data_IF_930628333824
#
_entry.id   IF_930628333824
#
_cell.length_a   1.000
_cell.length_b   1.000
_cell.length_c   1.000
_cell.angle_alpha   90.00
_cell.angle_beta   90.00
_cell.angle_gamma   90.00
#
_symmetry.space_group_name_H-M   'P 1'
#
loop_
_entity.id
_entity.type
_entity.pdbx_description
1 polymer ?
#
# COMPACT_ATOMS: atom_id res chain seq x y z
N UNK A 1 10.36 -12.40 11.34
CA UNK A 1 9.29 -13.30 11.72
C UNK A 1 8.36 -12.53 12.23
N UNK A 2 7.48 -12.51 11.84
CA UNK A 2 6.02 -11.60 11.96
C UNK A 2 5.08 -12.26 12.59
N UNK A 3 3.75 -11.86 13.06
CA UNK A 3 3.01 -12.83 13.60
C UNK A 3 1.39 -11.74 13.20
N UNK A 4 0.39 -12.50 13.68
CA UNK A 4 -0.93 -11.88 13.64
C UNK A 4 -1.15 -11.44 14.96
N UNK A 5 -2.16 -10.29 14.45
CA UNK A 5 -2.31 -9.18 15.68
C UNK A 5 -3.64 -8.77 15.81
N UNK A 6 -4.86 -8.20 16.25
CA UNK A 6 -6.09 -8.13 16.26
C UNK A 6 -5.45 -6.31 16.53
N UNK A 7 -6.14 -5.51 15.31
CA UNK A 7 -6.82 -4.09 15.00
C UNK A 7 -8.34 -3.62 15.35
N UNK A 8 -8.28 -2.57 16.31
CA UNK A 8 -9.61 -2.18 16.97
C UNK A 8 -10.20 -1.27 15.76
N UNK A 9 -11.56 -1.59 14.84
CA UNK A 9 -12.04 -1.03 13.99
C UNK A 9 -12.61 0.20 14.37
N UNK A 10 -12.32 1.51 13.46
CA UNK A 10 -12.54 2.79 14.23
C UNK A 10 -14.33 2.88 14.04
N UNK A 11 -15.17 2.20 13.52
CA UNK A 11 -16.32 2.33 13.01
C UNK A 11 -17.39 1.50 14.22
N UNK A 12 -16.74 1.52 15.12
CA UNK A 12 -16.96 0.07 16.19
C UNK A 12 -17.75 -1.52 15.53
N UNK A 13 -17.50 -1.53 14.28
CA UNK A 13 -17.86 -2.62 13.52
C UNK A 13 -17.03 -4.29 14.41
N UNK A 14 -15.73 -3.75 15.05
CA UNK A 14 -15.05 -5.25 15.73
C UNK A 14 -13.78 -4.77 15.68
N UNK A 15 -13.10 -5.75 15.63
CA UNK A 15 -11.47 -5.78 15.29
C UNK A 15 -11.24 -6.97 13.59
N UNK A 16 -9.97 -6.89 13.73
CA UNK A 16 -9.92 -7.06 11.94
C UNK A 16 -8.21 -7.52 12.99
N UNK A 17 -7.87 -8.38 11.86
CA UNK A 17 -6.28 -9.05 11.54
C UNK A 17 -5.58 -8.52 10.89
N UNK A 18 -4.58 -8.29 11.41
CA UNK A 18 -2.90 -7.69 10.79
C UNK A 18 -2.04 -8.24 11.07
N UNK A 19 -0.96 -8.69 10.01
CA UNK A 19 0.36 -8.75 10.32
C UNK A 19 1.44 -7.98 10.48
N UNK A 20 1.60 -8.20 12.12
CA UNK A 20 2.77 -7.75 12.49
C UNK A 20 4.10 -7.74 12.57
N UNK A 21 5.44 -7.24 11.77
CA UNK A 21 6.96 -7.68 11.91
C UNK A 21 7.21 -6.95 12.73
N UNK A 22 8.28 -6.57 13.39
CA UNK A 22 8.94 -5.84 14.68
C UNK A 22 10.44 -6.11 13.93
N UNK A 23 11.13 -5.03 14.15
CA UNK A 23 12.52 -4.88 14.10
C UNK A 23 13.06 -5.49 14.96
N UNK A 24 14.68 -5.85 14.62
CA UNK A 24 15.45 -6.20 16.28
C UNK A 24 15.38 -4.78 16.71
N UNK A 25 15.09 -4.57 18.47
CA UNK A 25 15.36 -3.64 19.09
C UNK A 25 14.02 -2.18 18.75
N UNK A 26 14.45 -1.61 19.27
CA UNK A 26 13.54 -0.11 19.17
C UNK A 26 13.38 0.28 17.85
N UNK A 27 11.80 0.37 17.30
CA UNK A 27 11.48 1.03 15.93
C UNK A 27 12.06 1.92 15.52
N UNK A 28 12.18 2.35 14.53
CA UNK A 28 12.76 3.76 14.30
C UNK A 28 11.32 4.64 13.69
N UNK A 29 10.54 4.34 13.18
CA UNK A 29 9.40 4.57 12.63
C UNK A 29 8.59 3.51 12.37
N UNK A 30 7.48 3.33 11.76
CA UNK A 30 6.25 2.46 11.50
C UNK A 30 5.84 2.52 10.03
N UNK A 31 5.75 1.51 9.03
CA UNK A 31 5.33 1.27 7.91
C UNK A 31 3.85 0.73 7.48
N UNK A 32 2.52 1.03 7.26
CA UNK A 32 1.43 0.56 7.06
C UNK A 32 1.74 0.00 5.39
N UNK A 33 1.07 -1.81 5.63
CA UNK A 33 1.58 -1.79 4.30
C UNK A 33 0.31 -2.87 3.55
N UNK A 34 -0.32 -1.76 2.79
CA UNK A 34 -1.27 -1.98 2.31
C UNK A 34 -1.36 -3.32 1.10
N UNK A 35 -2.29 -4.30 1.58
CA UNK A 35 -2.40 -5.41 0.40
C UNK A 35 -3.23 -5.14 -1.59
N UNK A 36 -2.41 -6.14 -1.74
CA UNK A 36 -3.39 -6.56 -3.19
C UNK A 36 -4.39 -6.82 -3.63
N UNK A 37 -4.84 -7.37 -4.19
CA UNK A 37 -6.55 -8.16 -4.08
C UNK A 37 -6.07 -9.38 -3.97
N UNK A 38 -5.29 -9.64 -3.33
CA UNK A 38 -4.87 -11.46 -3.16
C UNK A 38 -4.38 -11.30 -1.53
N UNK A 39 -4.58 -10.55 -0.42
CA UNK A 39 -5.05 -10.36 0.66
C UNK A 39 -3.39 -10.13 1.15
N UNK A 40 -3.25 -10.41 2.45
CA UNK A 40 -2.27 -10.60 3.33
C UNK A 40 -1.21 -11.68 3.11
N UNK A 41 -1.13 -12.30 1.68
CA UNK A 41 -0.17 -13.38 1.19
C UNK A 41 1.10 -13.17 1.48
N UNK A 42 1.46 -14.21 1.18
CA UNK A 42 3.00 -14.31 1.61
C UNK A 42 3.67 -13.31 0.70
N UNK A 43 3.65 -12.78 0.03
CA UNK A 43 4.34 -11.82 -0.90
C UNK A 43 4.14 -10.48 0.00
N UNK A 44 3.20 -10.05 0.82
CA UNK A 44 2.71 -8.70 1.40
C UNK A 44 3.71 -8.84 2.84
N UNK A 45 3.28 -10.20 3.23
CA UNK A 45 3.94 -10.28 4.91
C UNK A 45 5.64 -10.36 4.55
N UNK A 46 5.95 -10.87 3.17
CA UNK A 46 7.45 -10.59 3.59
C UNK A 46 8.33 -9.25 3.03
N UNK A 47 7.06 -8.36 2.33
CA UNK A 47 7.23 -6.86 2.36
C UNK A 47 7.50 -6.14 3.68
N UNK A 48 6.62 -6.72 4.19
CA UNK A 48 6.08 -6.27 6.16
C UNK A 48 7.62 -6.96 6.94
N UNK A 49 8.05 -7.88 6.54
CA UNK A 49 9.21 -8.65 6.98
C UNK A 49 10.72 -7.49 6.76
N UNK A 50 10.45 -7.19 5.11
CA UNK A 50 11.64 -6.57 5.01
C UNK A 50 11.79 -5.59 5.48
N UNK A 51 11.10 -4.76 5.66
CA UNK A 51 10.66 -3.07 5.77
C UNK A 51 11.16 -3.79 7.46
N UNK A 52 10.65 -4.34 8.45
CA UNK A 52 11.19 -4.83 9.85
C UNK A 52 12.50 -5.41 9.82
N UNK A 53 13.73 -5.98 8.77
CA UNK A 53 14.69 -6.03 8.52
C UNK A 53 15.31 -4.78 8.32
N UNK A 54 14.76 -3.36 8.16
CA UNK A 54 15.27 -2.66 7.74
C UNK A 54 15.31 -1.13 9.48
N UNK A 55 14.30 -1.93 10.11
CA UNK A 55 14.46 -1.41 11.67
C UNK A 55 13.13 -0.23 11.61
N UNK A 56 11.93 -0.61 10.38
CA UNK A 56 10.88 -0.24 11.07
C UNK A 56 9.85 -1.46 11.59
N UNK A 57 8.52 -0.71 12.54
CA UNK A 57 7.75 -1.46 12.57
C UNK A 57 6.44 -1.60 11.71
N UNK A 58 6.39 -3.04 10.88
CA UNK A 58 5.39 -3.26 9.79
C UNK A 58 4.39 -3.81 9.87
N UNK A 59 2.90 -3.30 9.59
CA UNK A 59 1.75 -3.52 10.20
C UNK A 59 1.07 -3.71 8.62
N UNK A 60 0.64 -5.11 8.11
CA UNK A 60 -0.15 -5.14 7.43
C UNK A 60 -1.59 -5.84 7.95
N UNK A 61 -2.25 -4.81 7.31
CA UNK A 61 -4.29 -4.85 8.18
C UNK A 61 -4.19 -5.58 6.75
N UNK A 62 -5.32 -6.76 7.32
CA UNK A 62 -6.41 -7.53 6.54
C UNK A 62 -7.34 -6.14 5.60
N UNK A 63 -7.46 -5.68 4.45
CA UNK A 63 -8.46 -5.07 4.14
C UNK A 63 -9.75 -6.15 3.63
N UNK A 64 -9.62 -7.07 4.08
CA UNK A 64 -10.95 -8.19 3.14
C UNK A 64 -11.46 -8.72 4.47
N UNK A 65 -11.61 -8.16 6.12
CA UNK A 65 -11.97 -8.69 6.96
C UNK A 65 -13.31 -8.77 6.87
N UNK A 66 -14.22 -7.88 6.61
CA UNK A 66 -15.36 -7.71 6.45
C UNK A 66 -15.99 -9.09 5.80
N UNK A 67 -15.54 -9.61 4.78
CA UNK A 67 -16.56 -10.32 3.74
C UNK A 67 -15.68 -11.62 3.40
N UNK A 68 -14.22 -11.62 3.48
CA UNK A 68 -13.01 -12.81 3.37
C UNK A 68 -12.26 -12.48 4.32
N UNK A 69 -12.03 -12.92 5.29
CA UNK A 69 -11.26 -12.79 6.46
C UNK A 69 -10.10 -13.78 6.45
N UNK A 70 -8.62 -13.13 6.30
CA UNK A 70 -7.80 -13.75 6.36
C UNK A 70 -7.79 -14.33 4.89
N UNK A 71 -8.35 -13.95 3.30
CA UNK A 71 -8.36 -14.16 2.40
C UNK A 71 -6.58 -14.25 1.55
N UNK A 72 -6.12 -15.62 1.22
CA UNK A 72 -5.03 -15.28 0.75
C UNK A 72 -4.94 -16.22 -1.33
N UNK A 73 -4.44 -15.20 -2.06
CA UNK A 73 -4.51 -16.03 -3.13
C UNK A 73 -2.87 -15.78 -3.92
N UNK A 74 -2.34 -17.06 -4.59
CA UNK A 74 -1.29 -16.41 -5.75
C UNK A 74 -1.85 -16.28 -7.17
N UNK A 75 -1.28 -14.63 -7.47
CA UNK A 75 -2.00 -14.63 -8.31
C UNK A 75 -1.71 -15.75 -10.00
N UNK A 76 -0.59 -16.09 -9.57
CA UNK A 76 0.23 -17.13 -10.67
C UNK A 76 -0.96 -18.42 -11.20
N UNK A 77 -1.47 -18.42 -9.83
CA UNK A 77 -2.82 -19.87 -10.26
C UNK A 77 -3.97 -19.41 -10.43
N UNK A 78 -4.40 -19.58 -12.06
CA UNK A 78 -5.80 -19.30 -12.40
C UNK A 78 -6.95 -19.18 -11.81
N UNK A 79 -7.14 -20.09 -11.15
CA UNK A 79 -8.14 -20.45 -9.98
C UNK A 79 -8.00 -19.55 -9.07
N UNK A 80 -7.35 -19.08 -8.56
CA UNK A 80 -7.30 -18.52 -7.45
C UNK A 80 -7.23 -17.32 -7.78
N UNK A 81 -6.47 -16.82 -8.72
CA UNK A 81 -6.44 -15.53 -9.86
C UNK A 81 -8.39 -14.79 -9.86
N UNK A 82 -8.81 -15.68 -10.73
CA UNK A 82 -10.62 -16.13 -10.81
C UNK A 82 -11.34 -15.62 -9.37
N UNK A 83 -11.01 -16.49 -8.19
CA UNK A 83 -11.50 -16.13 -6.90
C UNK A 83 -11.18 -14.54 -6.14
N UNK A 84 -10.15 -14.55 -6.85
CA UNK A 84 -9.20 -13.04 -6.12
C UNK A 84 -10.22 -12.12 -6.84
N UNK A 85 -10.28 -12.14 -8.26
CA UNK A 85 -11.31 -11.15 -9.30
C UNK A 85 -12.75 -10.89 -8.76
N UNK A 86 -13.61 -11.94 -7.92
CA UNK A 86 -14.78 -12.35 -7.59
C UNK A 86 -14.66 -11.58 -5.86
N UNK A 87 -14.09 -11.88 -5.03
CA UNK A 87 -13.87 -11.24 -3.93
C UNK A 87 -13.72 -9.64 -4.19
N UNK A 88 -12.78 -9.24 -4.79
CA UNK A 88 -12.80 -7.53 -4.93
C UNK A 88 -13.62 -7.03 -5.20
N UNK A 89 -14.68 -7.59 -5.63
CA UNK A 89 -16.18 -6.59 -5.92
C UNK A 89 -16.81 -6.11 -5.00
N UNK A 90 -16.39 -6.70 -3.54
CA UNK A 90 -16.63 -6.18 -2.24
C UNK A 90 -15.97 -5.46 -1.81
N UNK A 91 -14.47 -5.29 -2.61
CA UNK A 91 -13.76 -3.95 -2.05
C UNK A 91 -13.88 -2.35 -1.73
N UNK A 92 -14.20 -2.28 -0.08
CA UNK A 92 -15.07 -0.88 -0.36
C UNK A 92 -13.38 -0.18 0.08
N UNK A 93 -12.99 0.86 -0.66
CA UNK A 93 -11.80 1.89 -0.78
C UNK A 93 -12.18 3.40 0.61
N UNK A 94 -13.37 3.26 0.50
CA UNK A 94 -13.19 4.45 1.71
C UNK A 94 -13.64 3.60 3.15
N UNK A 95 -13.92 2.51 3.72
CA UNK A 95 -13.73 1.59 4.71
C UNK A 95 -12.16 1.36 4.83
N UNK A 96 -11.41 0.85 3.98
CA UNK A 96 -10.05 0.45 3.38
C UNK A 96 -9.08 1.80 4.44
N UNK A 97 -10.02 3.12 4.08
CA UNK A 97 -9.05 4.14 3.99
C UNK A 97 -8.84 4.21 5.57
N UNK A 98 -10.14 4.40 6.57
CA UNK A 98 -10.59 3.79 7.97
C UNK A 98 -9.84 3.00 8.38
N UNK A 99 -9.48 1.67 7.61
CA UNK A 99 -9.00 0.36 8.58
C UNK A 99 -7.35 0.83 8.72
N UNK A 100 -6.83 1.50 7.57
CA UNK A 100 -5.33 1.92 7.55
C UNK A 100 -5.38 3.27 8.67
N UNK A 101 -6.34 3.85 9.06
CA UNK A 101 -6.30 5.18 9.96
C UNK A 101 -6.24 4.46 11.30
N UNK A 102 -6.89 3.13 11.67
CA UNK A 102 -6.58 2.31 12.40
C UNK A 102 -5.59 1.99 12.72
N UNK A 103 -4.71 1.01 11.82
CA UNK A 103 -3.19 0.80 11.69
C UNK A 103 -2.02 1.73 12.29
N UNK A 104 -2.26 3.10 11.53
CA UNK A 104 -1.74 4.30 11.83
C UNK A 104 -1.87 4.55 13.66
N UNK A 105 -2.59 4.27 13.98
CA UNK A 105 -3.07 4.80 15.76
C UNK A 105 -2.97 3.99 16.34
N UNK A 106 -2.76 2.30 15.89
CA UNK A 106 -2.06 1.49 16.47
C UNK A 106 -0.52 1.28 16.55
N UNK A 107 0.31 1.71 15.55
CA UNK A 107 1.25 1.73 15.45
C UNK A 107 1.82 3.37 16.77
N UNK A 108 1.44 4.20 16.31
CA UNK A 108 1.56 5.61 17.08
C UNK A 108 1.20 4.81 19.09
N UNK A 109 0.38 4.18 19.36
CA UNK A 109 -0.01 4.27 20.49
C UNK A 109 1.40 2.91 21.01
N UNK A 110 2.19 2.22 20.13
CA UNK A 110 3.28 1.33 20.42
C UNK A 110 3.98 2.40 20.13
N UNK A 111 4.45 3.77 20.06
CA UNK A 111 5.56 4.69 20.77
C UNK A 111 6.44 4.92 19.67
N UNK A 112 5.81 4.48 18.28
CA UNK A 112 6.46 5.19 17.22
C UNK A 112 6.03 6.56 17.09
N UNK A 113 7.15 7.60 16.63
CA UNK A 113 6.69 9.04 16.36
C UNK A 113 6.27 9.32 15.18
N UNK A 114 6.50 8.66 13.72
CA UNK A 114 6.57 9.27 12.39
C UNK A 114 5.77 7.49 12.19
N UNK A 115 4.88 7.72 11.14
CA UNK A 115 4.07 6.63 10.05
C UNK A 115 4.08 7.07 8.78
N UNK A 116 4.98 5.97 7.92
CA UNK A 116 4.41 5.16 6.37
C UNK A 116 3.60 4.31 6.15
N UNK A 117 3.01 5.22 4.93
CA UNK A 117 2.00 3.97 4.50
C UNK A 117 2.12 3.62 2.47
N UNK A 118 2.61 2.38 2.86
CA UNK A 118 2.63 1.97 1.14
C UNK A 118 1.64 1.46 0.95
N UNK A 119 1.29 1.08 -0.68
CA UNK A 119 -0.08 0.18 -0.68
C UNK A 119 0.44 -0.48 -2.37
N UNK A 120 0.10 -1.43 -2.93
CA UNK A 120 0.13 -2.07 -4.18
C UNK A 120 -1.13 -2.49 -4.27
N UNK A 121 -1.44 -2.27 -6.07
CA UNK A 121 -2.82 -2.33 -6.61
C UNK A 121 -3.87 -1.37 -6.35
N UNK A 122 -4.94 -2.66 -5.89
CA UNK A 122 -6.08 -1.94 -5.05
C UNK A 122 -5.50 -0.73 -3.65
N UNK A 123 -4.31 -1.81 -3.39
CA UNK A 123 -3.66 -1.06 -1.61
C UNK A 123 -2.92 -0.04 -2.25
N UNK A 124 -2.57 0.68 -3.61
CA UNK A 124 -2.22 1.86 -3.65
C UNK A 124 -2.60 2.97 -3.91
N UNK A 125 -4.66 2.43 -4.69
CA UNK A 125 -5.32 3.72 -4.35
C UNK A 125 -5.62 4.04 -3.14
N UNK A 126 -5.36 2.60 -2.02
CA UNK A 126 -5.99 3.04 -0.28
C UNK A 126 -4.90 4.21 -0.36
N UNK A 127 -3.52 3.83 -0.16
CA UNK A 127 -2.19 5.01 0.14
C UNK A 127 -2.69 5.93 -0.23
N UNK A 128 -2.89 6.20 -1.52
CA UNK A 128 -3.46 7.66 -2.11
C UNK A 128 -4.55 8.14 -1.00
N UNK A 129 -5.60 7.49 -0.79
CA UNK A 129 -6.60 7.86 0.13
C UNK A 129 -6.21 8.42 1.73
N UNK A 130 -5.32 7.54 2.21
CA UNK A 130 -4.48 7.11 3.48
C UNK A 130 -3.49 9.33 3.19
N UNK A 131 -3.28 9.39 2.19
CA UNK A 131 -2.72 10.82 2.34
C UNK A 131 -3.37 11.98 1.97
N UNK A 132 -4.43 11.59 1.39
CA UNK A 132 -5.90 12.55 1.86
C UNK A 132 -6.69 13.00 3.00
N UNK A 133 -6.30 11.56 3.73
CA UNK A 133 -7.45 11.55 4.63
C UNK A 133 -6.94 11.43 6.10
N UNK A 134 -5.79 10.70 6.14
CA UNK A 134 -5.14 10.04 7.47
C UNK A 134 -3.82 11.64 7.73
N UNK A 135 -3.25 11.39 8.73
CA UNK A 135 -1.76 11.84 9.60
C UNK A 135 -0.96 11.19 9.18
N UNK A 136 -1.34 10.44 8.39
CA UNK A 136 0.42 9.32 7.73
C UNK A 136 1.22 10.59 7.07
N UNK A 137 2.47 10.52 8.09
CA UNK A 137 3.88 11.47 8.04
C UNK A 137 4.41 11.14 6.47
N UNK A 138 4.27 9.94 5.23
CA UNK A 138 4.45 9.59 4.08
C UNK A 138 3.85 8.81 3.41
N UNK A 139 3.25 8.70 2.06
CA UNK A 139 2.68 7.84 1.33
C UNK A 139 3.34 7.17 0.09
N UNK A 140 3.12 5.96 -0.13
CA UNK A 140 3.91 5.68 -1.13
C UNK A 140 2.75 4.53 -1.95
N UNK A 141 2.08 4.76 -3.48
CA UNK A 141 1.00 4.01 -4.39
C UNK A 141 2.14 3.59 -5.36
N UNK A 142 2.06 2.12 -5.53
CA UNK A 142 2.19 1.46 -6.35
C UNK A 142 1.21 1.14 -7.33
N UNK A 143 0.86 1.66 -8.91
CA UNK A 143 -0.09 1.33 -9.61
C UNK A 143 -1.40 1.05 -8.93
N UNK A 144 -2.21 2.47 -8.32
CA UNK A 144 -3.15 2.32 -7.64
C UNK A 144 -4.08 2.98 -8.93
N UNK A 145 -4.91 2.27 -9.48
CA UNK A 145 -5.60 2.54 -10.84
C UNK A 145 -6.70 3.67 -10.42
N UNK A 146 -7.66 3.70 -9.29
CA UNK A 146 -8.37 4.19 -8.60
C UNK A 146 -8.10 5.57 -7.82
N UNK A 147 -6.71 6.45 -8.51
CA UNK A 147 -6.45 7.54 -8.10
C UNK A 147 -6.74 8.55 -9.23
N UNK A 148 -7.15 8.21 -10.19
CA UNK A 148 -7.64 8.90 -10.96
C UNK A 148 -9.31 9.49 -10.77
N UNK A 149 -10.08 8.89 -10.17
CA UNK A 149 -11.72 8.91 -9.36
C UNK A 149 -11.67 9.56 -7.96
N UNK A 150 -10.36 10.06 -7.57
CA UNK A 150 -10.43 10.72 -6.29
C UNK A 150 -9.33 11.92 -6.29
N UNK A 151 -9.09 12.28 -7.43
CA UNK A 151 -8.23 13.58 -7.78
C UNK A 151 -9.03 14.86 -7.06
N UNK A 152 -10.13 14.85 -6.90
CA UNK A 152 -10.64 16.06 -6.44
C UNK A 152 -9.96 16.17 -4.31
N UNK A 153 -9.98 15.21 -4.09
CA UNK A 153 -9.06 15.30 -3.23
C UNK A 153 -7.90 15.53 -2.67
N UNK A 154 -7.00 15.87 -3.96
CA UNK A 154 -5.71 15.99 -4.49
C UNK A 154 -5.67 17.16 -3.35
N UNK A 155 -6.07 18.02 -3.28
CA UNK A 155 -5.69 19.30 -2.60
C UNK A 155 -5.67 19.42 -1.10
N UNK A 156 -6.24 17.92 -0.50
CA UNK A 156 -5.88 17.51 0.78
C UNK A 156 -4.44 17.19 1.38
N UNK A 157 -3.28 16.41 -0.15
CA UNK A 157 -2.43 15.83 0.62
C UNK A 157 -1.39 17.36 0.93
N UNK A 158 -1.16 17.16 2.32
CA UNK A 158 -0.01 18.10 3.28
C UNK A 158 1.14 17.43 3.18
N UNK A 159 1.40 16.03 2.94
CA UNK A 159 2.46 15.24 3.66
C UNK A 159 3.12 14.63 1.97
N UNK A 160 4.39 14.39 1.65
CA UNK A 160 5.21 13.44 0.69
C UNK A 160 3.99 12.35 0.27
N UNK A 161 3.83 12.57 -1.02
CA UNK A 161 3.03 11.25 -1.82
C UNK A 161 4.65 10.24 -2.81
N UNK A 162 4.51 9.59 -3.15
CA UNK A 162 5.16 9.02 -3.93
C UNK A 162 4.44 7.89 -4.86
N UNK A 163 4.23 8.39 -5.99
CA UNK A 163 3.52 7.21 -6.95
C UNK A 163 4.62 6.46 -7.85
N UNK A 164 4.18 4.81 -8.32
CA UNK A 164 4.71 4.25 -9.16
C UNK A 164 4.32 3.50 -10.39
N UNK A 165 4.22 4.27 -11.44
CA UNK A 165 3.40 3.18 -12.30
C UNK A 165 4.00 2.67 -13.56
N UNK A 166 4.02 1.26 -13.89
CA UNK A 166 4.10 0.68 -15.17
C UNK A 166 3.33 1.16 -16.50
N UNK A 167 4.42 1.34 -16.95
CA UNK A 167 4.08 2.06 -18.97
C UNK A 167 2.88 1.11 -19.37
N UNK A 168 3.20 -0.08 -19.39
CA UNK A 168 2.53 -0.97 -19.90
C UNK A 168 1.54 -1.47 -19.21
N UNK A 169 0.84 -1.08 -18.32
CA UNK A 169 -0.17 -1.55 -17.25
C UNK A 169 -1.38 -1.21 -17.89
N UNK A 170 -1.99 -2.18 -18.39
CA UNK A 170 -3.81 -1.73 -19.41
C UNK A 170 -4.92 -2.19 -18.36
N UNK A 171 -3.79 -1.70 -16.52
CA UNK A 171 -5.74 -0.88 -15.95
C UNK A 171 -5.59 0.27 -15.76
N UNK A 172 -3.73 0.68 -16.19
CA UNK A 172 -3.65 2.21 -16.01
C UNK A 172 -3.17 2.63 -17.32
N UNK A 173 -3.89 2.66 -18.13
CA UNK A 173 -3.20 3.38 -19.58
C UNK A 173 -2.57 4.92 -19.86
N UNK A 174 -2.62 5.25 -20.65
CA UNK A 174 -1.27 6.20 -20.50
C UNK A 174 -2.18 7.73 -20.28
N UNK A 175 -3.63 7.27 -20.53
CA UNK A 175 -4.65 8.73 -20.74
C UNK A 175 -5.26 8.66 -19.00
N UNK A 176 -4.85 7.90 -18.37
CA UNK A 176 -5.42 8.16 -17.20
C UNK A 176 -4.19 8.35 -16.28
N UNK A 177 -2.59 7.69 -16.83
CA UNK A 177 -1.83 8.18 -16.26
C UNK A 177 -1.45 9.88 -16.25
N UNK A 178 -1.74 10.43 -17.33
CA UNK A 178 -1.57 11.54 -17.94
C UNK A 178 -2.77 12.72 -16.99
N UNK A 179 -4.24 12.01 -16.84
CA UNK A 179 -5.02 12.58 -15.89
C UNK A 179 -4.50 12.59 -14.24
N UNK A 180 -3.77 11.12 -13.56
CA UNK A 180 -3.40 11.31 -12.50
C UNK A 180 -2.25 12.32 -12.21
N UNK A 181 -1.09 12.74 -13.39
CA UNK A 181 -0.43 13.91 -13.15
C UNK A 181 -0.75 15.44 -13.25
N UNK A 182 -1.75 15.51 -14.14
CA UNK A 182 -1.99 16.84 -14.45
C UNK A 182 -3.19 17.03 -12.86
N UNK A 183 -3.53 16.26 -12.49
CA UNK A 183 -4.62 16.34 -11.15
C UNK A 183 -3.83 16.56 -9.83
N UNK A 184 -2.41 16.24 -10.03
CA UNK A 184 -1.20 15.80 -9.10
C UNK A 184 -0.17 17.16 -9.09
N UNK A 185 -0.40 17.75 -10.69
CA UNK A 185 0.93 18.80 -10.98
C UNK A 185 1.12 19.75 -9.90
N UNK A 186 -0.15 20.34 -9.39
CA UNK A 186 -0.06 21.85 -8.77
C UNK A 186 0.60 21.25 -7.05
N UNK A 187 0.89 20.31 -6.65
CA UNK A 187 1.14 19.12 -5.36
C UNK A 187 2.94 19.23 -5.77
N UNK A 188 3.62 20.42 -5.35
CA UNK A 188 4.87 20.24 -4.67
C UNK A 188 5.18 18.72 -4.36
N UNK A 189 4.66 18.35 -3.45
CA UNK A 189 4.55 17.46 -2.28
C UNK A 189 4.73 15.79 -2.97
N UNK A 190 4.28 16.42 -4.00
CA UNK A 190 3.89 14.59 -4.98
C UNK A 190 5.37 14.60 -6.16
N UNK A 191 5.59 13.05 -5.98
CA UNK A 191 6.68 12.76 -6.61
C UNK A 191 5.59 11.36 -7.59
N UNK A 192 6.25 11.05 -9.22
CA UNK A 192 5.15 10.60 -9.79
C UNK A 192 6.74 10.17 -10.76
N UNK A 193 6.62 8.80 -10.39
CA UNK A 193 7.95 7.68 -11.53
C UNK A 193 7.07 6.95 -12.36
N UNK A 194 7.27 6.33 -13.63
CA UNK A 194 7.15 5.61 -14.60
C UNK A 194 8.66 4.73 -15.20
N UNK A 195 7.83 3.42 -15.36
CA UNK A 195 8.87 2.31 -15.37
C UNK A 195 8.78 1.59 -16.87
N UNK A 196 9.42 1.92 -17.81
CA UNK A 196 9.54 1.39 -18.73
C UNK A 196 9.67 0.01 -18.98
N UNK A 197 8.53 -0.75 -19.84
CA UNK A 197 8.10 -2.37 -20.16
C UNK A 197 7.86 -2.60 -18.62
N UNK A 198 7.32 -2.63 -17.61
CA UNK A 198 6.91 -2.65 -16.48
C UNK A 198 5.16 -2.71 -16.77
N UNK A 199 4.61 -3.77 -16.73
CA UNK A 199 2.86 -3.80 -16.35
C UNK A 199 2.52 -4.33 -15.31
N UNK A 200 0.94 -3.62 -14.74
CA UNK A 200 0.47 -4.24 -13.66
C UNK A 200 1.03 -5.05 -12.76
N UNK A 201 1.92 -4.71 -11.30
CA UNK A 201 2.27 -5.41 -10.56
C UNK A 201 3.61 -5.95 -10.87
N UNK A 202 4.03 -5.03 -11.19
CA UNK A 202 5.77 -5.20 -11.55
C UNK A 202 6.70 -5.50 -10.34
N UNK A 203 5.91 -4.79 -9.16
CA UNK A 203 6.84 -4.67 -7.89
C UNK A 203 6.46 -5.89 -7.20
N UNK A 204 5.69 -7.05 -7.46
CA UNK A 204 5.26 -8.22 -6.76
C UNK A 204 6.71 -8.75 -6.71
N UNK A 205 6.68 -9.45 -4.73
CA UNK A 205 7.92 -10.01 -4.79
C UNK A 205 8.64 -11.30 -5.25
N UNK A 206 7.52 -12.02 -6.11
CA UNK A 206 7.97 -13.03 -7.55
C UNK A 206 6.90 -13.22 -8.04
N UNK A 207 6.83 -14.36 -8.90
CA UNK A 207 6.04 -14.88 -9.81
C UNK A 207 5.93 -13.87 -11.43
N UNK A 208 5.45 -14.37 -12.30
CA UNK A 208 5.33 -13.36 -14.10
C UNK A 208 4.69 -12.46 -13.62
N UNK A 209 4.48 -12.07 -12.83
CA UNK A 209 4.10 -10.05 -12.81
C UNK A 209 5.39 -9.48 -12.51
N UNK A 210 6.18 -10.00 -11.98
CA UNK A 210 7.34 -9.19 -11.54
C UNK A 210 8.19 -8.76 -12.86
N UNK A 211 8.74 -7.37 -13.01
CA UNK A 211 9.60 -7.07 -14.30
C UNK A 211 10.92 -6.77 -12.87
N UNK A 212 11.54 -7.38 -13.00
CA UNK A 212 13.00 -7.40 -12.07
C UNK A 212 13.83 -5.86 -11.60
N UNK A 213 13.92 -5.67 -13.22
CA UNK A 213 14.81 -4.09 -12.94
C UNK A 213 13.83 -2.47 -12.58
N UNK A 214 12.67 -2.71 -13.24
CA UNK A 214 11.61 -1.64 -12.44
C UNK A 214 11.23 -2.16 -10.66
N UNK A 215 11.32 -3.31 -10.41
CA UNK A 215 10.67 -3.40 -9.15
C UNK A 215 11.87 -3.18 -8.37
N UNK A 216 13.27 -3.44 -8.91
CA UNK A 216 14.28 -3.02 -7.76
C UNK A 216 14.66 -1.38 -7.48
N UNK A 217 14.14 -0.59 -9.23
CA UNK A 217 14.48 0.83 -9.01
C UNK A 217 13.29 1.45 -7.87
N UNK A 218 12.29 0.89 -8.20
CA UNK A 218 10.89 1.24 -7.51
C UNK A 218 11.20 1.17 -6.13
N UNK A 219 11.68 -0.29 -5.69
CA UNK A 219 11.96 -0.54 -4.26
C UNK A 219 12.95 0.17 -3.60
N UNK A 220 13.99 0.53 -4.57
CA UNK A 220 14.79 1.58 -3.31
C UNK A 220 14.64 3.11 -4.12
N UNK A 221 13.75 3.39 -4.69
CA UNK A 221 13.18 4.97 -4.56
C UNK A 221 12.24 5.01 -3.19
N UNK A 222 11.59 3.60 -3.32
CA UNK A 222 10.49 3.98 -1.95
C UNK A 222 11.23 3.95 -0.01
N UNK A 223 12.50 2.97 -0.52
CA UNK A 223 13.43 3.15 0.57
C UNK A 223 14.10 4.40 0.78
N UNK A 224 14.43 5.07 -0.09
CA UNK A 224 15.06 6.41 -0.05
C UNK A 224 14.13 7.37 0.38
N UNK A 225 12.76 7.25 -0.19
CA UNK A 225 12.01 8.07 0.56
C UNK A 225 11.35 8.10 1.76
N UNK A 226 11.26 6.67 2.37
CA UNK A 226 10.65 6.92 3.71
C UNK A 226 11.80 7.34 4.53
N UNK A 227 13.37 6.77 4.48
CA UNK A 227 14.66 6.84 4.68
C UNK A 227 14.39 8.82 4.86
N UNK A 228 14.21 9.21 4.04
CA UNK A 228 14.33 10.88 4.24
C UNK A 228 12.96 11.36 5.11
N UNK A 229 11.67 10.63 5.09
CA UNK A 229 10.84 11.08 5.55
C UNK A 229 9.87 10.85 6.78
N UNK A 230 10.68 9.58 7.13
CA UNK A 230 10.66 9.19 8.44
C UNK A 230 12.08 8.85 9.67
N UNK A 231 12.55 9.17 9.04
CA UNK A 231 13.89 8.81 9.88
C UNK A 231 14.54 9.93 10.15
#
# INVERSE_FOLDING_TARGET
MGEWIALNALDGEGSFDAWLARPQGQAKAAIIVIQEIFGVNPGIRRKAEDWAAQGYLAIAPDMFWRFAPRFEADPDIKQELDHAMEIRTQFDLDASARDVEAAIRDARAQGVAKVGVVGFCAGGSVAYLAATRTDTDASVAYYGRLIADYLGEAHAIARPLLLHFGMEDPSIPAEIRSQIRAGLAPNPRVTIHDYEGAGHGFAATSGKRRHEAAAQLADARTDAFFAEHLL
#
